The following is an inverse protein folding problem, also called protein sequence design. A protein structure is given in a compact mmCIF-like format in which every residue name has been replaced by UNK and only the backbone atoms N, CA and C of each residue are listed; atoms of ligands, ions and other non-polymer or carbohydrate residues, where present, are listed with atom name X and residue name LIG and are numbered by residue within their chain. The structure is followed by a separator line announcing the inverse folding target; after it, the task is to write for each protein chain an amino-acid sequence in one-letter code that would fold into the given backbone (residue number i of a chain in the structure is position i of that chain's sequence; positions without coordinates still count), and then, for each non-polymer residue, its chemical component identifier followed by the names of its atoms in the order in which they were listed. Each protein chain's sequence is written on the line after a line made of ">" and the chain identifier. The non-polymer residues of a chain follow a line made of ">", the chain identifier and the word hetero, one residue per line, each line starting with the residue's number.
data_IF_155718442591
#
_entry.id   IF_155718442591
#
_cell.length_a   1.000
_cell.length_b   1.000
_cell.length_c   1.000
_cell.angle_alpha   90.00
_cell.angle_beta   90.00
_cell.angle_gamma   90.00
#
_symmetry.space_group_name_H-M   'P 1'
#
loop_
_entity.id
_entity.type
_entity.pdbx_description
1 polymer ?
#
# COMPACT_ATOMS: atom_id res chain seq x y z
N UNK A 1 15.02 3.37 18.01
CA UNK A 1 15.67 2.35 19.28
C UNK A 1 17.40 1.92 18.84
N UNK A 2 17.98 1.04 19.98
CA UNK A 2 19.15 0.22 20.13
C UNK A 2 19.24 -1.25 19.05
N UNK A 3 18.55 -1.44 19.16
CA UNK A 3 17.52 -2.54 18.24
C UNK A 3 17.28 -1.89 16.52
N UNK A 4 17.18 -1.27 16.64
CA UNK A 4 17.02 -0.75 14.43
C UNK A 4 15.82 -0.16 14.80
N UNK A 5 14.43 -0.47 15.61
CA UNK A 5 12.93 -0.04 15.70
C UNK A 5 12.81 0.64 15.79
N UNK A 6 11.53 1.83 15.38
CA UNK A 6 10.98 3.35 15.59
C UNK A 6 9.75 3.05 15.80
N UNK A 7 9.15 3.75 17.28
CA UNK A 7 8.61 3.64 18.15
C UNK A 7 7.02 4.68 17.25
N UNK A 8 6.07 3.81 17.19
CA UNK A 8 4.94 4.15 16.52
C UNK A 8 4.51 6.02 16.74
N UNK A 9 4.55 6.62 17.84
CA UNK A 9 4.50 7.67 18.31
C UNK A 9 5.36 8.65 18.94
N UNK A 10 5.63 9.37 18.81
CA UNK A 10 6.34 10.88 19.48
C UNK A 10 5.77 11.90 20.19
N UNK A 11 5.99 12.58 21.44
CA UNK A 11 5.51 13.62 21.54
C UNK A 11 6.27 14.72 21.21
N UNK A 12 6.04 16.07 21.16
CA UNK A 12 6.40 17.74 20.56
C UNK A 12 8.16 17.69 20.90
N UNK A 13 8.45 16.90 22.35
CA UNK A 13 10.02 16.84 22.51
C UNK A 13 10.37 15.64 22.31
N UNK A 14 10.11 15.12 21.40
CA UNK A 14 10.67 13.43 21.23
C UNK A 14 10.85 12.41 22.02
N UNK A 15 10.38 12.76 23.77
CA UNK A 15 9.55 11.69 24.10
C UNK A 15 8.95 10.64 23.56
N UNK A 16 8.96 9.10 23.88
CA UNK A 16 7.94 8.31 23.30
C UNK A 16 6.73 8.64 24.01
N UNK A 17 5.19 8.53 23.09
CA UNK A 17 4.30 8.51 23.31
C UNK A 17 3.78 7.67 24.25
N UNK A 18 3.26 8.20 25.47
CA UNK A 18 3.19 6.70 26.46
C UNK A 18 1.83 6.67 26.91
N UNK A 19 1.24 7.76 26.32
CA UNK A 19 -0.33 7.76 26.94
C UNK A 19 -1.31 6.84 25.93
N UNK A 20 -2.13 5.56 26.98
CA UNK A 20 -2.78 4.49 26.91
C UNK A 20 -4.22 4.83 27.04
N UNK A 21 -4.44 5.81 26.93
CA UNK A 21 -5.95 6.47 27.71
C UNK A 21 -6.74 6.47 26.51
N UNK A 22 -6.18 5.67 25.25
CA UNK A 22 -6.99 5.01 24.16
C UNK A 22 -5.70 3.87 23.01
N UNK A 23 -6.71 2.81 23.24
CA UNK A 23 -6.05 2.11 22.23
C UNK A 23 -5.75 2.32 20.73
N UNK A 24 -6.13 3.31 20.26
CA UNK A 24 -5.15 4.35 18.93
C UNK A 24 -3.68 4.93 19.74
N UNK A 25 -3.61 5.08 21.11
CA UNK A 25 -2.58 5.58 21.09
C UNK A 25 -1.02 4.17 21.82
N UNK A 26 -1.18 3.45 20.83
CA UNK A 26 0.10 2.84 20.27
C UNK A 26 1.27 3.11 20.70
N UNK A 27 1.69 4.00 21.50
CA UNK A 27 3.17 4.67 21.40
C UNK A 27 4.54 3.98 21.04
N UNK A 28 4.14 3.26 21.87
CA UNK A 28 5.59 1.97 22.27
C UNK A 28 5.26 1.00 21.12
N UNK A 29 4.54 0.91 20.61
CA UNK A 29 4.58 -0.50 19.17
C UNK A 29 6.05 0.00 18.55
N UNK A 30 6.39 -0.82 18.18
CA UNK A 30 7.74 -1.47 17.33
C UNK A 30 7.03 -1.82 16.07
N UNK A 31 5.95 -1.94 15.35
CA UNK A 31 5.19 -3.06 14.19
C UNK A 31 5.20 -1.99 13.32
N UNK A 32 5.14 -0.51 13.25
CA UNK A 32 5.61 0.23 11.98
C UNK A 32 6.70 0.55 12.01
N UNK A 33 7.50 0.18 12.38
CA UNK A 33 9.52 0.55 11.72
C UNK A 33 9.33 0.00 10.12
N UNK A 34 8.61 -0.52 9.44
CA UNK A 34 8.67 -0.41 7.96
C UNK A 34 8.49 0.72 6.95
N UNK A 35 7.95 1.88 8.03
CA UNK A 35 7.64 3.06 7.30
C UNK A 35 8.72 3.95 7.10
N UNK A 36 9.54 3.84 8.54
CA UNK A 36 10.98 4.48 8.10
C UNK A 36 12.04 4.17 6.95
N UNK A 37 12.18 2.77 6.80
CA UNK A 37 12.83 2.07 5.98
C UNK A 37 13.38 2.98 4.71
N UNK A 38 12.40 3.02 4.02
CA UNK A 38 12.22 3.72 2.76
C UNK A 38 12.13 5.08 2.78
N UNK A 39 11.79 5.81 3.82
CA UNK A 39 12.00 7.40 3.90
C UNK A 39 13.47 7.55 4.45
N UNK A 40 14.58 6.27 5.40
CA UNK A 40 15.99 6.90 5.16
C UNK A 40 16.88 6.14 4.17
N UNK A 41 15.99 5.10 3.37
CA UNK A 41 16.91 4.97 1.70
C UNK A 41 16.94 6.05 1.29
N UNK A 42 15.82 6.56 1.31
CA UNK A 42 15.62 8.32 -0.14
C UNK A 42 16.74 8.76 0.76
N UNK A 43 16.75 9.26 2.20
CA UNK A 43 17.57 10.44 2.37
C UNK A 43 19.13 10.03 2.52
N UNK A 44 19.08 9.14 2.74
CA UNK A 44 20.73 8.53 2.20
C UNK A 44 21.17 8.86 0.14
N UNK A 45 19.88 8.51 -0.65
CA UNK A 45 20.09 9.22 -1.72
C UNK A 45 19.83 10.53 -2.56
N UNK A 46 19.55 11.24 -1.56
CA UNK A 46 19.52 12.85 -1.57
C UNK A 46 20.85 13.00 -1.33
N UNK A 47 21.02 12.76 0.51
CA UNK A 47 22.28 13.58 0.60
C UNK A 47 23.51 13.16 1.03
N UNK A 48 23.67 11.37 0.58
CA UNK A 48 24.96 11.64 0.75
C UNK A 48 25.45 10.82 2.34
N UNK A 49 24.39 10.98 3.58
CA UNK A 49 25.17 10.90 4.67
C UNK A 49 24.82 9.34 5.08
N UNK A 50 26.02 8.75 4.87
CA UNK A 50 25.98 7.57 5.76
C UNK A 50 25.22 7.10 6.63
N UNK A 51 24.92 7.90 7.64
CA UNK A 51 23.98 7.98 9.07
C UNK A 51 22.58 7.56 8.67
N UNK A 52 22.12 7.91 7.42
CA UNK A 52 20.56 6.91 6.52
C UNK A 52 20.46 6.20 6.66
N UNK A 53 21.83 5.69 5.86
CA UNK A 53 22.25 4.23 5.30
C UNK A 53 21.96 3.08 6.52
N UNK A 54 22.87 3.82 7.22
CA UNK A 54 23.15 2.70 8.70
C UNK A 54 21.99 2.40 9.41
N UNK A 55 20.68 3.76 9.22
CA UNK A 55 19.94 3.88 10.13
C UNK A 55 18.59 2.55 9.42
N UNK A 56 19.25 2.69 8.29
CA UNK A 56 17.98 1.95 7.17
C UNK A 56 18.14 0.90 7.31
N UNK A 57 19.27 0.29 7.06
CA UNK A 57 20.06 -1.32 7.40
C UNK A 57 19.33 -1.53 8.75
N UNK A 58 19.83 -1.38 9.55
CA UNK A 58 19.36 -1.58 11.52
C UNK A 58 17.82 -1.56 11.66
N UNK A 59 17.23 -0.48 10.52
CA UNK A 59 15.43 -0.76 10.72
C UNK A 59 15.03 -2.16 10.06
N UNK A 60 15.59 -2.37 8.84
CA UNK A 60 15.25 -3.26 7.52
C UNK A 60 16.20 -4.55 8.62
N UNK A 61 16.87 -4.41 9.04
CA UNK A 61 17.17 -5.96 9.83
C UNK A 61 16.11 -6.22 11.00
N UNK A 62 15.80 -5.14 12.07
CA UNK A 62 14.93 -5.33 12.90
C UNK A 62 13.39 -5.63 11.95
N UNK A 63 12.73 -4.95 11.08
CA UNK A 63 11.97 -5.80 10.06
C UNK A 63 12.37 -7.24 9.63
N UNK A 64 13.08 -7.32 9.40
CA UNK A 64 13.70 -8.71 8.86
C UNK A 64 13.83 -10.00 9.96
N UNK A 65 13.91 -9.87 10.84
CA UNK A 65 14.20 -10.56 12.02
C UNK A 65 12.60 -10.47 12.84
N UNK A 66 11.94 -9.44 13.06
CA UNK A 66 10.97 -9.58 14.43
C UNK A 66 9.77 -9.32 13.43
N UNK A 67 9.65 -8.95 12.02
CA UNK A 67 8.09 -9.26 11.27
C UNK A 67 8.07 -10.24 10.85
N UNK A 68 9.30 -10.29 9.56
CA UNK A 68 9.48 -11.30 8.40
C UNK A 68 9.76 -12.46 9.12
N UNK A 69 10.48 -12.76 9.81
CA UNK A 69 10.89 -13.99 11.03
C UNK A 69 10.41 -14.75 12.09
N UNK A 70 10.25 -13.57 12.76
CA UNK A 70 9.41 -13.79 14.13
C UNK A 70 7.79 -13.77 13.89
N UNK A 71 7.25 -12.88 13.54
CA UNK A 71 5.86 -12.83 13.41
C UNK A 71 4.96 -13.23 12.40
N UNK A 72 5.67 -13.48 10.86
CA UNK A 72 5.32 -13.87 9.63
C UNK A 72 3.99 -13.30 9.32
N UNK A 73 3.80 -11.49 9.72
CA UNK A 73 2.83 -11.19 9.20
C UNK A 73 3.29 -9.54 9.37
N UNK A 74 2.46 -8.50 9.03
CA UNK A 74 2.61 -7.32 8.97
C UNK A 74 1.62 -6.63 9.93
N UNK A 75 1.34 -5.94 10.59
CA UNK A 75 1.01 -5.21 11.70
C UNK A 75 0.56 -3.56 11.70
N UNK A 76 -0.63 -2.78 11.77
CA UNK A 76 -0.53 -1.72 12.57
C UNK A 76 -0.77 -0.44 11.63
N UNK A 77 -0.52 -0.93 9.97
CA UNK A 77 -0.19 0.00 8.56
C UNK A 77 -1.65 1.35 8.94
N UNK A 78 -2.54 0.85 9.41
CA UNK A 78 -3.39 1.66 9.72
C UNK A 78 -4.07 2.54 10.77
N UNK A 79 -3.96 3.58 10.77
CA UNK A 79 -4.15 5.00 12.11
C UNK A 79 -4.74 4.84 12.58
N UNK A 80 -6.57 4.28 12.47
CA UNK A 80 -7.49 4.02 13.39
C UNK A 80 -7.38 2.53 13.46
N UNK A 81 -7.04 1.64 13.33
CA UNK A 81 -7.02 0.26 13.69
C UNK A 81 -6.12 0.04 14.47
N UNK A 82 -5.32 0.66 15.37
CA UNK A 82 -4.19 0.35 15.83
C UNK A 82 -3.52 -1.12 16.09
N UNK A 83 -2.61 -1.74 15.45
CA UNK A 83 -1.60 -3.28 16.26
C UNK A 83 -2.60 -3.86 15.72
N UNK A 84 -3.42 -4.27 14.79
CA UNK A 84 -4.13 -5.54 13.75
C UNK A 84 -3.24 -5.71 12.66
N UNK A 85 -3.47 -7.05 12.19
CA UNK A 85 -3.03 -7.10 10.74
C UNK A 85 -3.43 -6.77 10.09
N UNK A 86 -3.10 -5.78 8.75
CA UNK A 86 -3.83 -5.35 8.03
C UNK A 86 -3.05 -5.25 6.69
N UNK A 87 -3.46 -4.90 5.37
CA UNK A 87 -3.38 -4.38 4.35
C UNK A 87 -1.85 -3.29 4.12
N UNK A 88 -2.04 -2.08 5.00
CA UNK A 88 -1.32 -0.86 4.97
C UNK A 88 0.50 -1.40 5.19
N UNK A 89 -0.02 -1.81 5.86
CA UNK A 89 1.46 -3.00 7.05
C UNK A 89 2.18 -3.61 5.98
N UNK A 90 0.94 -4.68 5.32
CA UNK A 90 1.92 -5.39 4.02
C UNK A 90 2.61 -4.30 2.63
N UNK A 91 2.12 -3.29 2.87
CA UNK A 91 2.38 -2.54 1.77
C UNK A 91 3.49 -1.49 1.84
N UNK A 92 3.78 -0.70 3.22
CA UNK A 92 4.66 -0.37 3.66
C UNK A 92 5.85 -1.60 4.37
N UNK A 93 5.61 -2.56 4.43
CA UNK A 93 6.42 -4.01 4.37
C UNK A 93 7.27 -4.09 2.87
N UNK A 94 6.61 -4.34 1.91
CA UNK A 94 6.42 -3.96 0.43
C UNK A 94 7.28 -2.75 0.20
N UNK A 95 7.03 -1.58 0.43
CA UNK A 95 8.10 -0.28 0.25
C UNK A 95 9.18 -0.67 0.89
N UNK A 96 9.68 -1.29 2.82
CA UNK A 96 10.89 -0.70 3.34
C UNK A 96 11.87 -2.05 2.25
N UNK A 97 11.21 -3.11 2.08
CA UNK A 97 11.88 -4.68 1.85
C UNK A 97 12.63 -4.45 0.08
N UNK A 98 11.21 -3.44 -0.43
CA UNK A 98 12.19 -3.39 -1.82
C UNK A 98 12.82 -1.76 -1.73
N UNK A 99 12.81 -0.72 -1.30
CA UNK A 99 13.76 0.06 -0.98
C UNK A 99 15.44 -0.52 -0.53
N UNK A 100 15.26 -1.35 0.43
CA UNK A 100 16.55 -1.49 1.21
C UNK A 100 17.25 -2.52 0.35
N UNK A 101 16.81 -3.76 -0.05
CA UNK A 101 17.07 -4.12 -1.63
C UNK A 101 17.79 -3.51 -2.32
N UNK A 102 16.98 -2.36 -2.93
CA UNK A 102 17.57 -1.56 -3.91
C UNK A 102 19.16 -0.56 -3.60
N UNK A 103 19.04 -0.42 -2.55
CA UNK A 103 20.17 -0.21 -1.61
C UNK A 103 21.35 -0.85 -1.36
N UNK A 104 21.24 -2.40 -0.91
CA UNK A 104 22.07 -3.52 -0.56
C UNK A 104 22.41 -4.14 -1.95
N UNK A 105 21.38 -4.59 -2.37
CA UNK A 105 21.35 -5.91 -3.03
C UNK A 105 21.49 -6.87 -2.37
N UNK A 106 21.11 -7.10 -1.37
CA UNK A 106 21.34 -8.09 -0.35
C UNK A 106 19.87 -9.11 -0.47
N UNK A 107 20.28 -10.59 -0.83
CA UNK A 107 19.32 -11.46 -1.35
C UNK A 107 18.41 -11.69 0.20
N UNK A 108 19.07 -11.39 1.17
CA UNK A 108 17.99 -11.78 2.10
C UNK A 108 17.07 -10.66 2.46
N UNK A 109 16.89 -9.42 1.62
CA UNK A 109 15.73 -8.71 1.93
C UNK A 109 14.96 -8.83 0.48
N UNK A 110 15.58 -9.36 -0.58
CA UNK A 110 14.80 -9.97 -1.76
C UNK A 110 13.76 -10.93 -1.27
N UNK A 111 13.81 -11.90 -0.34
CA UNK A 111 13.22 -13.17 0.24
C UNK A 111 11.77 -12.33 1.37
N UNK A 112 12.16 -11.35 1.90
CA UNK A 112 11.53 -10.66 2.77
C UNK A 112 10.18 -9.98 2.13
N UNK A 113 10.91 -9.39 1.03
CA UNK A 113 10.22 -8.34 -0.07
C UNK A 113 8.81 -9.37 -0.94
N UNK A 114 9.84 -10.35 -1.35
CA UNK A 114 8.58 -11.33 -1.35
C UNK A 114 7.07 -11.82 -1.13
N UNK A 115 7.92 -12.21 0.33
CA UNK A 115 6.86 -12.29 1.29
C UNK A 115 5.93 -11.03 1.43
N UNK A 116 6.54 -9.95 1.69
CA UNK A 116 5.54 -8.67 1.67
C UNK A 116 4.94 -8.52 0.40
N UNK A 117 5.30 -8.85 -0.75
CA UNK A 117 4.43 -8.92 -2.00
C UNK A 117 3.20 -9.67 -2.06
N UNK A 118 3.17 -10.59 -1.45
CA UNK A 118 2.68 -11.77 -1.28
C UNK A 118 1.58 -11.31 -0.25
N UNK A 119 2.09 -11.22 0.61
CA UNK A 119 1.13 -10.45 2.26
C UNK A 119 0.75 -9.76 1.40
N UNK A 120 0.96 -8.24 0.77
CA UNK A 120 0.03 -7.55 0.11
C UNK A 120 -0.76 -8.03 -1.07
N UNK A 121 -0.59 -9.05 -1.58
CA UNK A 121 -1.88 -9.69 -2.79
C UNK A 121 -2.91 -10.44 -1.88
N UNK A 122 -2.44 -10.70 -1.30
CA UNK A 122 -3.55 -11.48 -0.34
C UNK A 122 -4.76 -10.87 -0.01
N UNK A 123 -4.62 -9.44 0.39
CA UNK A 123 -5.72 -8.79 0.93
C UNK A 123 -6.81 -8.42 -0.26
N UNK A 124 -6.41 -8.36 -1.36
CA UNK A 124 -7.13 -8.49 -2.64
C UNK A 124 -8.17 -9.14 -3.25
N UNK A 125 -9.24 -8.79 -3.42
CA UNK A 125 -10.30 -9.61 -4.23
C UNK A 125 -10.11 -10.13 -5.73
N UNK A 126 -9.93 -11.68 -5.69
CA UNK A 126 -9.58 -11.56 -7.19
C UNK A 126 -10.84 -12.17 -7.69
N UNK A 127 -11.92 -12.29 -7.72
CA UNK A 127 -13.20 -12.47 -8.09
C UNK A 127 -14.68 -11.25 -8.16
N UNK A 128 -15.19 -11.22 -8.83
CA UNK A 128 -16.10 -9.86 -9.15
C UNK A 128 -18.04 -10.18 -8.45
N UNK A 129 -18.11 -9.31 -7.76
CA UNK A 129 -19.06 -10.05 -7.19
C UNK A 129 -20.29 -8.56 -7.23
N UNK A 130 -21.71 -8.30 -7.06
CA UNK A 130 -22.34 -7.38 -6.90
C UNK A 130 -22.64 -7.05 -5.55
N UNK A 131 -22.78 -6.00 -5.30
CA UNK A 131 -23.54 -5.58 -3.83
C UNK A 131 -24.84 -4.96 -4.05
N UNK A 132 -25.85 -5.53 -4.07
CA UNK A 132 -26.68 -4.85 -4.61
C UNK A 132 -28.09 -3.92 -3.57
N UNK A 133 -28.31 -4.07 -2.49
CA UNK A 133 -28.74 -4.11 -1.59
C UNK A 133 -27.67 -2.85 -0.60
N UNK A 134 -28.10 -1.56 -0.93
CA UNK A 134 -27.70 -0.12 0.28
C UNK A 134 -28.32 -0.02 1.67
N UNK A 135 -27.78 0.43 2.51
CA UNK A 135 -28.15 0.21 3.84
C UNK A 135 -29.29 1.35 4.27
N UNK A 136 -28.90 2.74 3.15
CA UNK A 136 -29.93 3.49 3.20
C UNK A 136 -30.23 4.00 1.94
N UNK A 137 -31.10 4.75 1.24
CA UNK A 137 -31.31 5.50 0.16
C UNK A 137 -30.30 6.46 -0.64
N UNK A 138 -29.80 7.26 0.20
CA UNK A 138 -28.68 7.92 0.48
C UNK A 138 -27.63 7.04 -0.25
N UNK A 139 -27.60 6.03 0.27
CA UNK A 139 -25.99 5.02 0.43
C UNK A 139 -26.58 4.49 -0.97
N UNK A 140 -27.55 4.13 -1.66
CA UNK A 140 -27.88 3.56 -2.60
C UNK A 140 -27.33 5.11 -4.41
N UNK A 141 -27.33 5.75 -3.89
CA UNK A 141 -26.88 6.70 -5.03
C UNK A 141 -25.42 6.57 -5.14
N UNK A 142 -24.66 6.25 -4.22
CA UNK A 142 -23.33 6.13 -4.37
C UNK A 142 -22.99 4.85 -4.58
N UNK A 143 -23.90 3.53 -4.46
CA UNK A 143 -23.48 2.43 -4.43
C UNK A 143 -22.21 2.29 -6.01
N UNK A 144 -20.80 2.30 -5.86
CA UNK A 144 -20.63 1.85 -6.97
C UNK A 144 -20.74 0.00 -7.81
N UNK A 145 -21.04 -1.17 -6.41
CA UNK A 145 -20.85 -2.14 -6.52
C UNK A 145 -22.24 -2.41 -7.33
N UNK A 146 -22.82 -2.32 -7.26
CA UNK A 146 -24.62 -2.55 -7.61
C UNK A 146 -24.30 -3.46 -8.33
N UNK A 147 -23.97 -3.35 -9.72
CA UNK A 147 -23.65 -4.19 -10.80
C UNK A 147 -22.28 -5.02 -10.85
N UNK A 148 -21.47 -5.12 -9.95
CA UNK A 148 -20.28 -5.82 -9.52
C UNK A 148 -19.20 -4.76 -9.56
N UNK A 149 -17.66 -4.99 -9.88
CA UNK A 149 -16.69 -3.93 -9.86
C UNK A 149 -16.21 -4.51 -8.41
N UNK A 150 -15.88 -5.16 -7.56
CA UNK A 150 -15.45 -5.67 -6.00
C UNK A 150 -14.34 -6.38 -6.39
N UNK A 151 -13.49 -6.71 -7.86
CA UNK A 151 -12.28 -7.51 -8.06
C UNK A 151 -11.58 -6.50 -8.21
N UNK A 152 -10.03 -6.66 -7.67
CA UNK A 152 -9.26 -5.30 -7.52
C UNK A 152 -9.38 -4.75 -5.87
N UNK A 153 -10.57 -4.78 -5.33
CA UNK A 153 -10.83 -3.98 -3.91
C UNK A 153 -10.12 -4.74 -2.67
N UNK A 154 -9.78 -4.29 -1.92
CA UNK A 154 -8.78 -4.60 -0.80
C UNK A 154 -9.45 -4.74 0.72
N UNK A 155 -9.33 -5.66 1.19
CA UNK A 155 -9.81 -5.69 2.50
C UNK A 155 -8.65 -5.01 3.53
N UNK A 156 -9.43 -3.54 4.22
CA UNK A 156 -8.77 -3.17 5.37
C UNK A 156 -7.50 -3.75 6.02
N UNK A 157 -8.26 -4.67 7.04
CA UNK A 157 -7.69 -5.43 8.20
C UNK A 157 -8.36 -6.53 8.51
N UNK A 158 -7.79 -7.48 9.22
CA UNK A 158 -8.51 -8.21 10.27
C UNK A 158 -9.41 -7.65 10.95
N UNK A 159 -10.71 -8.37 11.47
CA UNK A 159 -11.60 -7.80 12.54
C UNK A 159 -12.45 -6.80 12.10
N UNK A 160 -12.03 -6.42 10.78
CA UNK A 160 -13.39 -5.78 9.83
C UNK A 160 -13.64 -6.56 8.38
N UNK A 161 -14.62 -5.79 7.99
CA UNK A 161 -15.09 -6.15 6.73
C UNK A 161 -14.52 -5.33 5.65
N UNK A 162 -14.49 -3.78 5.92
CA UNK A 162 -14.36 -2.49 5.05
C UNK A 162 -13.87 -2.73 3.98
N UNK A 163 -13.48 -2.28 2.92
CA UNK A 163 -12.81 -2.31 1.82
C UNK A 163 -12.15 -0.90 1.40
N UNK A 164 -11.18 -0.73 0.76
CA UNK A 164 -10.85 0.84 -0.24
C UNK A 164 -10.13 0.76 -0.74
N UNK A 165 -9.72 1.72 -1.42
CA UNK A 165 -8.71 1.82 -2.72
C UNK A 165 -7.00 1.94 -2.32
N UNK A 166 -6.61 2.11 -0.94
CA UNK A 166 -5.27 1.96 -0.64
C UNK A 166 -4.25 1.15 -1.04
N UNK A 167 -5.17 -0.18 -1.61
CA UNK A 167 -4.04 -0.94 -2.69
C UNK A 167 -3.48 -0.84 -3.83
N UNK A 168 -3.56 0.64 -4.11
CA UNK A 168 -3.18 1.35 -5.27
C UNK A 168 -2.13 1.42 -5.30
N UNK A 169 -1.93 1.64 -3.87
CA UNK A 169 -0.41 2.15 -3.73
C UNK A 169 0.64 0.67 -4.14
N UNK A 170 0.39 -0.38 -3.74
CA UNK A 170 1.06 -1.21 -4.18
C UNK A 170 1.62 -1.53 -5.71
N UNK A 171 0.67 -0.75 -6.71
CA UNK A 171 0.64 -1.79 -7.89
C UNK A 171 2.16 -1.44 -8.51
N UNK A 172 2.77 -0.44 -8.20
CA UNK A 172 4.14 0.15 -8.83
C UNK A 172 5.20 -1.06 -8.47
N UNK A 173 5.24 -1.09 -6.80
CA UNK A 173 6.04 -2.46 -6.49
C UNK A 173 6.17 -3.61 -6.96
N UNK A 174 5.27 -4.19 -7.04
CA UNK A 174 4.48 -5.24 -8.21
C UNK A 174 4.67 -5.33 -9.63
N UNK A 175 4.57 -4.08 -10.31
CA UNK A 175 5.15 -4.22 -11.46
C UNK A 175 6.82 -4.38 -11.68
N UNK A 176 7.66 -3.75 -10.55
CA UNK A 176 9.10 -4.23 -10.21
C UNK A 176 9.03 -5.26 -10.11
N UNK A 177 8.39 -6.47 -9.38
CA UNK A 177 8.82 -7.48 -9.10
C UNK A 177 8.24 -8.62 -9.96
N UNK A 178 6.72 -7.94 -11.09
CA UNK A 178 7.18 -8.53 -12.31
C UNK A 178 8.67 -8.28 -12.75
N UNK A 179 8.88 -7.36 -13.34
CA UNK A 179 9.94 -6.86 -14.17
C UNK A 179 11.48 -7.69 -13.60
N UNK A 180 11.71 -7.34 -11.94
CA UNK A 180 12.74 -8.12 -11.49
C UNK A 180 12.66 -9.84 -11.90
N UNK A 181 11.67 -10.06 -11.68
CA UNK A 181 11.57 -12.25 -10.99
C UNK A 181 10.99 -12.69 -12.35
N UNK A 182 10.08 -11.87 -13.49
CA UNK A 182 9.69 -12.48 -14.86
C UNK A 182 8.33 -12.89 -14.56
N UNK A 183 7.70 -13.42 -12.68
CA UNK A 183 6.35 -14.04 -12.42
C UNK A 183 5.20 -13.28 -13.01
N UNK A 184 4.61 -13.42 -13.43
CA UNK A 184 3.46 -13.14 -14.54
C UNK A 184 2.27 -12.54 -13.25
N UNK A 185 2.14 -13.39 -11.75
CA UNK A 185 1.09 -13.33 -10.94
C UNK A 185 1.29 -11.64 -10.21
N UNK A 186 2.97 -10.91 -10.15
CA UNK A 186 2.49 -9.81 -9.65
C UNK A 186 2.19 -8.94 -11.07
N UNK A 187 2.30 -9.28 -12.01
CA UNK A 187 1.43 -7.93 -13.18
C UNK A 187 0.24 -8.42 -13.78
N UNK A 188 -0.36 -9.67 -12.90
CA UNK A 188 -1.80 -9.50 -12.94
C UNK A 188 -2.18 -9.07 -11.89
N UNK A 189 -1.69 -8.87 -10.79
CA UNK A 189 -2.44 -8.42 -9.64
C UNK A 189 -1.99 -6.60 -9.82
N UNK A 190 -0.90 -6.18 -10.08
CA UNK A 190 -0.29 -4.83 -10.22
C UNK A 190 -1.62 -4.51 -11.53
N UNK A 191 -2.09 -4.87 -12.54
CA UNK A 191 -2.98 -4.37 -13.56
C UNK A 191 -4.46 -4.59 -12.71
N UNK A 192 -4.81 -4.99 -11.93
CA UNK A 192 -5.36 -5.59 -11.12
C UNK A 192 -5.76 -4.37 -10.27
N UNK A 193 -5.00 -4.26 -9.73
CA UNK A 193 -5.03 -2.72 -8.59
C UNK A 193 -4.85 -1.33 -9.65
N UNK A 194 -4.29 -1.11 -10.63
CA UNK A 194 -3.91 0.01 -11.48
C UNK A 194 -5.30 0.16 -12.17
N UNK A 195 -6.20 -0.71 -12.59
CA UNK A 195 -7.19 -1.00 -13.40
C UNK A 195 -8.33 -0.76 -12.34
N UNK A 196 -8.69 -1.66 -11.96
CA UNK A 196 -10.29 -1.76 -11.36
C UNK A 196 -10.39 -0.52 -9.73
N UNK A 197 -9.08 -0.22 -9.21
CA UNK A 197 -9.33 0.45 -8.09
C UNK A 197 -10.28 1.95 -9.00
N UNK A 198 -9.48 2.53 -9.72
CA UNK A 198 -9.87 3.53 -10.63
C UNK A 198 -11.66 3.84 -10.85
N UNK A 199 -12.63 2.63 -10.78
CA UNK A 199 -13.61 2.56 -10.88
C UNK A 199 -14.37 3.49 -9.71
N UNK A 200 -13.53 3.55 -8.88
CA UNK A 200 -13.96 4.30 -7.53
C UNK A 200 -14.19 5.98 -8.20
N UNK A 201 -13.19 6.05 -8.72
CA UNK A 201 -13.15 7.85 -9.29
C UNK A 201 -14.65 8.29 -10.12
N UNK A 202 -14.57 9.32 -9.52
CA UNK A 202 -15.74 9.88 -10.15
C UNK A 202 -15.09 10.68 -11.54
N UNK A 203 -14.74 10.00 -12.42
CA UNK A 203 -14.31 10.69 -13.66
C UNK A 203 -15.47 11.48 -14.28
N UNK A 204 -16.79 10.87 -14.39
CA UNK A 204 -17.85 11.66 -15.06
C UNK A 204 -18.91 12.73 -14.27
N UNK A 205 -18.29 12.88 -13.10
CA UNK A 205 -19.16 13.71 -12.11
C UNK A 205 -20.47 13.15 -12.06
N UNK A 206 -20.83 11.90 -12.25
CA UNK A 206 -22.09 11.55 -11.81
C UNK A 206 -22.32 11.01 -10.32
N UNK A 207 -21.52 11.15 -9.36
CA UNK A 207 -21.27 10.39 -8.17
C UNK A 207 -21.33 12.24 -7.34
N UNK A 208 -21.37 13.28 -8.14
CA UNK A 208 -21.60 14.72 -7.11
C UNK A 208 -20.64 15.25 -6.77
N UNK A 209 -19.19 14.63 -6.53
CA UNK A 209 -18.18 14.87 -6.44
C UNK A 209 -17.58 16.54 -6.46
N UNK A 210 -17.41 17.00 -5.67
CA UNK A 210 -16.74 18.77 -6.71
C UNK A 210 -15.84 18.76 -7.52
N UNK A 211 -15.06 17.45 -8.06
CA UNK A 211 -13.99 17.73 -8.65
C UNK A 211 -13.73 16.40 -9.49
N UNK A 212 -14.12 16.10 -10.43
CA UNK A 212 -13.28 14.66 -11.03
C UNK A 212 -11.88 14.09 -10.80
N UNK A 213 -12.23 13.16 -10.52
CA UNK A 213 -11.44 12.24 -9.56
C UNK A 213 -11.33 11.57 -8.37
N UNK A 214 -12.23 12.41 -7.77
CA UNK A 214 -12.56 12.18 -6.50
C UNK A 214 -13.29 10.80 -6.24
N UNK A 215 -12.66 10.23 -4.98
CA UNK A 215 -13.40 8.69 -4.31
C UNK A 215 -13.92 8.72 -3.26
N UNK A 216 -14.80 8.30 -2.98
CA UNK A 216 -15.29 8.12 -1.71
C UNK A 216 -14.31 7.13 -1.02
N UNK A 217 -14.46 6.98 0.68
CA UNK A 217 -14.15 6.08 1.80
C UNK A 217 -14.24 5.16 1.56
N UNK A 218 -13.55 4.02 2.85
CA UNK A 218 -14.04 2.56 3.05
C UNK A 218 -15.32 2.51 2.62
N UNK A 219 -15.37 1.39 1.93
CA UNK A 219 -16.76 0.79 1.42
C UNK A 219 -17.08 -0.63 2.54
N UNK A 220 -18.43 -0.66 2.62
CA UNK A 220 -18.53 -2.42 2.98
C UNK A 220 -19.12 -3.32 2.00
N UNK A 221 -18.78 -4.81 2.02
CA UNK A 221 -19.43 -5.10 0.98
C UNK A 221 -19.56 -6.55 1.04
N UNK A 222 -18.85 -6.85 2.54
CA UNK A 222 -18.87 -7.99 3.38
C UNK A 222 -19.95 -9.18 3.49
N UNK A 223 -20.81 -8.37 4.09
CA UNK A 223 -22.66 -9.25 4.11
C UNK A 223 -23.21 -8.79 2.17
N UNK A 224 -22.96 -8.26 1.98
CA UNK A 224 -23.56 -8.13 0.29
C UNK A 224 -24.52 -6.60 0.81
N UNK A 225 -24.34 -5.96 1.80
CA UNK A 225 -24.77 -4.29 2.11
C UNK A 225 -23.78 -3.01 2.40
N UNK A 226 -24.79 -2.11 1.13
CA UNK A 226 -23.32 -1.64 0.60
C UNK A 226 -23.35 0.12 1.96
N UNK A 227 -22.57 0.32 2.41
CA UNK A 227 -22.86 1.40 2.78
C UNK A 227 -20.98 2.05 2.83
N UNK A 228 -20.72 3.48 3.17
CA UNK A 228 -19.29 4.14 2.80
C UNK A 228 -18.96 4.68 4.21
N UNK A 229 -18.05 5.00 4.50
CA UNK A 229 -17.55 5.76 5.80
C UNK A 229 -18.13 6.99 5.17
N UNK A 230 -17.72 7.97 6.61
CA UNK A 230 -18.12 9.45 6.17
C UNK A 230 -19.34 9.75 5.57
N UNK A 231 -19.92 9.30 5.14
CA UNK A 231 -21.20 9.56 4.40
C UNK A 231 -20.55 9.52 2.61
N UNK A 232 -19.63 8.74 2.43
CA UNK A 232 -19.04 9.08 0.69
C UNK A 232 -17.71 9.98 0.46
N UNK A 233 -17.26 10.58 2.24
CA UNK A 233 -16.63 11.55 1.77
C UNK A 233 -15.24 11.26 1.03
N UNK A 234 -14.76 12.44 0.54
CA UNK A 234 -13.46 12.05 -0.09
C UNK A 234 -12.26 12.81 0.60
N UNK A 235 -11.57 11.69 1.08
CA UNK A 235 -10.30 12.08 1.92
C UNK A 235 -8.82 12.06 1.08
N UNK A 236 -7.95 13.31 1.12
CA UNK A 236 -6.91 13.24 0.70
C UNK A 236 -6.09 12.34 0.21
N UNK A 237 -5.58 11.47 1.42
CA UNK A 237 -4.69 10.19 0.63
C UNK A 237 -5.14 9.34 -0.39
N UNK A 238 -6.45 9.50 -0.55
CA UNK A 238 -7.03 8.73 -1.41
C UNK A 238 -6.49 8.82 -3.25
N UNK A 239 -6.36 10.68 -3.76
CA UNK A 239 -6.20 10.83 -4.68
C UNK A 239 -4.74 10.75 -4.39
N UNK A 240 -4.07 11.20 -3.33
CA UNK A 240 -2.09 10.55 -3.28
C UNK A 240 -1.95 8.93 -3.64
N UNK A 241 -3.23 7.97 -3.40
CA UNK A 241 -3.04 6.73 -3.24
C UNK A 241 -3.23 6.46 -4.99
N UNK A 242 -3.98 7.22 -5.85
CA UNK A 242 -3.98 7.01 -7.01
C UNK A 242 -2.90 7.89 -7.97
N UNK A 243 -2.02 8.62 -7.97
CA UNK A 243 -1.11 9.36 -8.00
C UNK A 243 0.43 8.93 -8.02
N UNK A 244 0.52 8.65 -6.60
CA UNK A 244 1.94 8.08 -6.87
C UNK A 244 2.41 7.15 -7.13
N UNK A 245 1.48 5.92 -7.15
CA UNK A 245 2.22 4.52 -8.27
C UNK A 245 2.45 5.06 -9.68
N UNK A 246 1.45 6.02 -9.97
CA UNK A 246 1.76 6.47 -12.02
C UNK A 246 2.28 7.35 -12.15
N UNK A 247 2.92 8.64 -10.83
CA UNK A 247 4.51 8.99 -11.02
C UNK A 247 5.32 8.30 -11.10
N UNK A 248 5.46 7.41 -10.22
CA UNK A 248 6.72 6.70 -10.06
C UNK A 248 7.14 5.32 -10.78
N UNK A 249 5.61 5.14 -11.73
CA UNK A 249 5.97 4.26 -13.29
C UNK A 249 6.83 5.54 -14.27
N UNK A 250 6.34 6.62 -14.47
CA UNK A 250 6.60 7.45 -15.32
C UNK A 250 8.37 7.77 -14.56
N UNK A 251 8.62 7.96 -13.54
CA UNK A 251 10.13 8.62 -13.65
C UNK A 251 11.55 6.85 -13.65
N UNK A 252 10.40 6.04 -13.46
CA UNK A 252 11.13 4.88 -13.69
C UNK A 252 11.25 4.42 -15.01
N UNK A 253 10.22 4.70 -16.09
CA UNK A 253 9.81 3.76 -17.30
C UNK A 253 9.35 4.63 -18.18
N UNK A 254 9.21 6.06 -17.75
CA UNK A 254 8.74 6.63 -18.93
C UNK A 254 7.18 6.87 -18.95
N UNK A 255 6.74 5.83 -18.76
CA UNK A 255 4.92 5.92 -18.80
C UNK A 255 4.10 5.67 -17.76
N UNK A 256 3.03 6.11 -17.47
CA UNK A 256 1.76 6.07 -16.81
C UNK A 256 0.98 4.53 -16.24
N UNK A 257 1.12 3.77 -16.91
CA UNK A 257 0.64 3.06 -17.00
C UNK A 257 1.29 1.15 -17.49
N UNK A 258 1.29 0.29 -17.01
CA UNK A 258 2.00 -0.90 -17.15
C UNK A 258 1.20 -1.88 -18.24
N UNK A 259 0.47 -1.57 -18.79
CA UNK A 259 -0.36 -1.99 -19.95
C UNK A 259 0.50 -1.55 -21.32
N UNK A 260 0.97 -0.16 -21.30
CA UNK A 260 1.67 0.76 -22.11
C UNK A 260 2.72 0.28 -22.23
N UNK A 261 3.51 -0.12 -20.90
CA UNK A 261 4.91 -0.54 -20.57
C UNK A 261 4.94 -2.02 -21.13
N UNK A 262 3.88 -2.43 -20.85
CA UNK A 262 4.43 -4.20 -21.84
C UNK A 262 4.10 -4.19 -23.21
N UNK A 263 3.58 -3.40 -23.70
CA UNK A 263 2.94 -2.99 -25.14
C UNK A 263 4.21 -2.61 -25.35
N UNK A 264 5.16 -1.86 -24.94
CA UNK A 264 6.03 -0.75 -25.50
C UNK A 264 7.36 -1.62 -25.53
N UNK A 265 7.73 -2.42 -24.54
CA UNK A 265 9.33 -2.85 -23.98
C UNK A 265 8.94 -4.25 -24.06
N UNK A 266 9.79 -4.86 -24.08
CA UNK A 266 10.23 -6.67 -23.45
C UNK A 266 10.98 -6.26 -22.83
N UNK A 267 10.89 -7.63 -21.71
CA UNK A 267 11.23 -7.87 -20.36
C UNK A 267 12.50 -7.29 -20.10
N UNK A 268 13.72 -7.10 -20.90
CA UNK A 268 15.07 -7.09 -20.97
C UNK A 268 15.43 -5.74 -21.12
N UNK A 269 14.32 -4.62 -21.64
CA UNK A 269 14.43 -3.48 -21.94
C UNK A 269 13.60 -2.78 -20.48
N UNK A 270 12.46 -3.47 -19.92
CA UNK A 270 12.13 -3.26 -18.62
C UNK A 270 13.58 -3.22 -17.65
N UNK A 271 13.84 -4.30 -17.49
CA UNK A 271 14.52 -4.57 -16.52
C UNK A 271 15.69 -3.77 -16.29
N UNK A 272 16.48 -3.45 -17.73
CA UNK A 272 17.81 -2.45 -18.07
C UNK A 272 17.11 -0.65 -17.28
N UNK A 273 15.90 -0.30 -17.67
CA UNK A 273 15.18 0.99 -17.29
C UNK A 273 14.90 1.00 -15.60
N UNK A 274 14.83 -0.01 -14.91
CA UNK A 274 14.78 -0.12 -13.58
C UNK A 274 15.91 0.03 -12.94
N UNK A 275 17.18 -0.98 -13.68
CA UNK A 275 18.23 -0.63 -13.29
C UNK A 275 18.95 0.64 -13.74
N UNK A 276 18.59 1.70 -14.42
CA UNK A 276 18.66 2.53 -14.63
C UNK A 276 20.26 2.43 -15.30
N UNK A 277 20.09 1.34 -16.09
CA UNK A 277 21.14 1.13 -17.66
C UNK A 277 20.32 1.50 -19.08
#
# INVERSE_FOLDING_TARGET
>A
NSDGSFYRAYNVDGSVCTDTSSDAYQGRSKLNTPVAVRFLCNMYRFTGDVKYKNAAMKAADYCYNELYLGIGKYVGGTPDNPNVPDKEASVFALYAFSAIYDLTGDEKYARALEHAAVSAMSWVYTYDFPVTYSLTTEYDSLNIFKNGGTAGWSIIATGHSAIDVFGSNAYYELFRQYVRTGNSAYLTVSRLLENNLRSAMDLSGKRDYRYPGFSLEACNTADMIFYTAENGVWLPWISAAFIEPMLRLNDTFGQMSTLTLTKKYDPDTLRKMLNGN
#
